data_IF_162509165229
#
_entry.id   IF_162509165229
#
_cell.length_a   1.000
_cell.length_b   1.000
_cell.length_c   1.000
_cell.angle_alpha   90.00
_cell.angle_beta   90.00
_cell.angle_gamma   90.00
#
_symmetry.space_group_name_H-M   'P 1'
#
loop_
_entity.id
_entity.type
_entity.pdbx_description
1 polymer ?
#
# COMPACT_ATOMS: atom_id res chain seq x y z
N UNK A 1 0.73 -16.45 6.32
CA UNK A 1 -0.54 -17.51 6.74
C UNK A 1 -2.17 -17.09 5.81
N UNK A 2 -2.88 -16.07 6.11
CA UNK A 2 -4.29 -16.17 5.59
C UNK A 2 -3.89 -16.06 4.40
N UNK A 3 -2.85 -15.67 3.91
CA UNK A 3 -3.08 -15.49 2.03
C UNK A 3 -2.78 -17.19 1.54
N UNK A 4 -1.66 -17.97 2.73
CA UNK A 4 -1.85 -19.91 2.22
C UNK A 4 -2.67 -20.56 2.32
N UNK A 5 -3.85 -19.95 2.94
CA UNK A 5 -4.83 -20.85 3.15
C UNK A 5 -6.30 -20.66 1.88
N UNK A 6 -5.33 -19.82 0.99
CA UNK A 6 -6.50 -19.67 -0.26
C UNK A 6 -7.47 -18.38 -0.04
N UNK A 7 -7.16 -17.43 -1.21
CA UNK A 7 -8.04 -16.67 -1.43
C UNK A 7 -8.28 -17.05 -3.09
N UNK A 8 -9.82 -17.04 -3.23
CA UNK A 8 -9.56 -17.02 -5.40
C UNK A 8 -10.17 -15.99 -5.89
N UNK A 9 -9.75 -15.24 -5.57
CA UNK A 9 -9.45 -13.57 -6.21
C UNK A 9 -8.99 -13.21 -7.54
N UNK A 10 -8.14 -14.74 -8.01
CA UNK A 10 -7.30 -14.05 -9.07
C UNK A 10 -8.56 -13.75 -10.41
N UNK A 11 -9.81 -14.58 -10.61
CA UNK A 11 -10.78 -14.05 -11.12
C UNK A 11 -11.81 -13.39 -10.38
N UNK A 12 -11.96 -12.40 -9.91
CA UNK A 12 -12.63 -11.35 -8.83
C UNK A 12 -13.59 -11.00 -9.67
N UNK A 13 -14.16 -11.27 -11.24
CA UNK A 13 -14.97 -10.89 -11.70
C UNK A 13 -15.19 -11.50 -12.47
N UNK A 14 -16.11 -11.87 -13.16
CA UNK A 14 -16.79 -12.57 -14.74
C UNK A 14 -17.94 -11.88 -15.27
N UNK A 15 -18.15 -11.60 -16.30
CA UNK A 15 -19.18 -10.63 -17.43
C UNK A 15 -19.53 -11.50 -18.82
N UNK A 16 -20.31 -11.85 -19.21
CA UNK A 16 -21.33 -12.06 -18.21
C UNK A 16 -21.68 -13.07 -16.84
N UNK A 17 -22.01 -13.06 -15.94
CA UNK A 17 -22.15 -13.70 -14.78
C UNK A 17 -22.33 -15.18 -15.24
N UNK A 18 -22.39 -16.07 -14.35
CA UNK A 18 -22.50 -17.61 -14.55
C UNK A 18 -23.75 -17.80 -14.74
N UNK A 19 -25.28 -17.29 -14.81
CA UNK A 19 -26.29 -17.29 -14.88
C UNK A 19 -26.63 -16.46 -15.97
N UNK A 20 -25.66 -16.29 -17.07
CA UNK A 20 -26.00 -15.25 -18.35
C UNK A 20 -26.42 -13.89 -18.10
N UNK A 21 -26.35 -13.37 -16.51
CA UNK A 21 -26.87 -12.10 -16.35
C UNK A 21 -25.50 -11.08 -16.28
N UNK A 22 -25.76 -10.03 -15.98
CA UNK A 22 -24.75 -8.76 -15.31
C UNK A 22 -23.26 -9.08 -14.90
N UNK A 23 -22.66 -8.32 -14.42
CA UNK A 23 -21.02 -8.40 -13.94
C UNK A 23 -21.51 -9.39 -12.61
N UNK A 24 -20.32 -10.69 -12.33
CA UNK A 24 -20.51 -11.32 -10.88
C UNK A 24 -19.96 -11.12 -10.25
N UNK A 25 -18.97 -10.49 -9.17
CA UNK A 25 -18.31 -10.54 -8.52
C UNK A 25 -17.95 -11.41 -7.47
N UNK A 26 -16.64 -11.56 -7.48
CA UNK A 26 -16.26 -12.90 -6.67
C UNK A 26 -16.35 -14.25 -7.00
N UNK A 27 -16.55 -14.85 -8.27
CA UNK A 27 -17.04 -15.90 -8.79
C UNK A 27 -17.09 -17.10 -8.25
N UNK A 28 -15.66 -17.40 -7.76
CA UNK A 28 -14.82 -18.55 -6.81
C UNK A 28 -15.37 -18.47 -5.34
N UNK A 29 -15.65 -17.26 -4.84
CA UNK A 29 -15.97 -17.37 -3.68
C UNK A 29 -16.79 -18.45 -2.60
N UNK A 30 -16.39 -18.73 -1.45
CA UNK A 30 -17.28 -19.49 -0.74
C UNK A 30 -17.74 -18.66 0.68
N UNK A 31 -18.44 -18.80 1.67
CA UNK A 31 -18.62 -18.43 3.17
C UNK A 31 -17.19 -18.49 4.05
N UNK A 32 -16.58 -19.43 3.84
CA UNK A 32 -15.15 -19.61 4.10
C UNK A 32 -14.19 -18.32 3.12
N UNK A 33 -14.22 -18.65 2.39
CA UNK A 33 -13.02 -17.84 1.80
C UNK A 33 -13.62 -16.24 1.76
N UNK A 34 -14.83 -15.65 2.46
CA UNK A 34 -14.98 -14.34 2.70
C UNK A 34 -14.52 -13.86 4.23
N UNK A 35 -14.56 -15.10 4.76
CA UNK A 35 -14.01 -15.21 6.14
C UNK A 35 -12.05 -15.18 6.16
N UNK A 36 -11.33 -15.73 5.44
CA UNK A 36 -10.31 -15.76 5.15
C UNK A 36 -9.84 -14.43 4.89
N UNK A 37 -10.15 -14.02 3.71
CA UNK A 37 -10.02 -12.72 3.06
C UNK A 37 -10.44 -11.37 4.13
N UNK A 38 -11.41 -11.14 4.80
CA UNK A 38 -11.74 -10.36 5.29
C UNK A 38 -10.24 -10.47 7.08
N UNK A 39 -10.35 -11.83 7.24
CA UNK A 39 -8.49 -11.50 7.85
C UNK A 39 -7.64 -11.24 7.35
N UNK A 40 -7.24 -11.68 6.37
CA UNK A 40 -5.99 -10.98 5.42
C UNK A 40 -5.96 -9.38 5.34
N UNK A 41 -7.18 -9.12 4.63
CA UNK A 41 -7.06 -7.45 4.83
C UNK A 41 -7.20 -7.28 6.40
N UNK A 42 -7.80 -7.15 7.48
CA UNK A 42 -7.52 -6.68 8.35
C UNK A 42 -6.13 -6.70 8.53
N UNK A 43 -5.25 -7.76 8.51
CA UNK A 43 -3.87 -8.13 9.36
C UNK A 43 -2.89 -7.17 7.71
N UNK A 44 -3.78 -6.95 6.28
CA UNK A 44 -2.59 -5.84 5.88
C UNK A 44 -2.58 -5.02 5.68
N UNK A 45 -4.14 -4.44 6.65
CA UNK A 45 -4.19 -2.88 7.36
C UNK A 45 -3.62 -2.42 7.89
N UNK A 46 -3.59 -3.56 9.29
CA UNK A 46 -2.06 -3.18 10.42
C UNK A 46 -1.01 -3.15 9.78
N UNK A 47 -0.58 -4.15 8.91
CA UNK A 47 0.92 -4.04 8.23
C UNK A 47 1.00 -2.62 8.04
N UNK A 48 0.24 -2.15 6.82
CA UNK A 48 0.87 -0.46 6.23
C UNK A 48 0.99 0.04 7.28
N UNK A 49 0.06 0.20 8.32
CA UNK A 49 -0.10 1.05 9.30
C UNK A 49 1.23 1.18 10.32
N UNK A 50 1.76 0.27 10.69
CA UNK A 50 2.74 -0.43 11.26
C UNK A 50 4.04 0.19 10.65
N UNK A 51 4.25 -0.63 9.10
CA UNK A 51 5.35 -0.05 9.00
C UNK A 51 5.82 1.62 8.24
N UNK A 52 4.81 1.77 7.76
CA UNK A 52 4.48 3.70 7.33
C UNK A 52 5.12 4.51 9.26
N UNK A 53 4.40 4.61 10.42
CA UNK A 53 5.00 4.50 11.39
C UNK A 53 6.27 4.54 11.83
N UNK A 54 6.81 3.26 11.33
CA UNK A 54 8.55 2.48 11.17
C UNK A 54 9.10 3.45 10.82
N UNK A 55 8.83 4.00 9.69
CA UNK A 55 9.48 4.99 8.68
C UNK A 55 9.42 6.27 8.99
N UNK A 56 8.19 7.01 9.75
CA UNK A 56 8.29 8.18 9.98
C UNK A 56 8.62 8.66 11.30
N UNK A 57 8.75 6.98 11.98
CA UNK A 57 9.89 6.97 13.52
C UNK A 57 11.56 7.42 12.95
N UNK A 58 11.75 6.87 11.59
CA UNK A 58 13.03 6.97 11.24
C UNK A 58 13.29 8.53 10.50
N UNK A 59 12.16 9.04 10.26
CA UNK A 59 12.37 10.60 9.69
C UNK A 59 12.19 11.24 11.08
N UNK A 60 11.66 11.06 12.14
CA UNK A 60 12.03 11.74 13.49
C UNK A 60 13.80 11.44 13.89
N UNK A 61 13.93 10.20 13.94
CA UNK A 61 15.65 10.36 14.06
C UNK A 61 16.57 11.05 13.55
N UNK A 62 16.07 10.97 12.38
CA UNK A 62 16.83 11.79 11.14
C UNK A 62 16.94 14.07 11.43
N UNK A 63 15.41 13.83 11.80
CA UNK A 63 15.15 15.02 11.74
C UNK A 63 16.09 15.74 13.30
N UNK A 64 16.18 14.89 14.29
CA UNK A 64 17.33 15.04 15.68
C UNK A 64 18.47 15.16 15.42
N UNK A 65 18.73 13.91 14.23
CA UNK A 65 20.67 13.40 14.16
C UNK A 65 21.28 14.45 13.42
N UNK A 66 20.52 15.52 12.05
CA UNK A 66 21.13 16.11 11.71
C UNK A 66 20.61 17.51 11.68
N UNK A 67 19.81 17.22 12.95
CA UNK A 67 19.53 19.00 13.10
C UNK A 67 18.30 19.91 11.70
N UNK A 68 17.87 18.83 11.39
CA UNK A 68 17.19 18.97 10.36
C UNK A 68 15.75 20.37 10.46
N UNK A 69 15.67 20.36 11.44
CA UNK A 69 14.43 21.91 12.18
C UNK A 69 12.97 21.64 11.53
N UNK A 70 12.56 20.26 11.02
CA UNK A 70 10.99 20.08 10.39
C UNK A 70 10.16 20.38 12.06
N UNK A 71 9.09 20.89 11.70
CA UNK A 71 8.26 21.05 12.86
C UNK A 71 6.93 19.74 12.47
N UNK A 72 6.65 19.38 11.44
CA UNK A 72 5.66 18.49 11.02
C UNK A 72 6.43 17.10 9.95
N UNK A 73 7.22 15.99 10.89
CA UNK A 73 8.64 15.05 10.73
C UNK A 73 7.48 13.97 9.67
N UNK A 74 7.42 13.91 8.75
CA UNK A 74 7.93 12.39 8.13
C UNK A 74 8.90 12.09 7.57
N UNK A 75 8.55 10.48 7.18
CA UNK A 75 10.16 10.12 6.56
C UNK A 75 10.41 10.75 5.17
N UNK A 76 9.40 10.69 4.14
CA UNK A 76 9.91 11.66 3.17
C UNK A 76 10.04 12.75 3.55
N UNK A 77 9.66 13.88 4.23
CA UNK A 77 10.12 15.28 4.78
C UNK A 77 11.45 15.60 5.18
N UNK A 78 11.81 14.42 6.23
CA UNK A 78 13.25 13.77 6.30
C UNK A 78 13.81 13.74 5.21
N UNK A 79 13.81 12.91 4.69
CA UNK A 79 14.79 13.16 3.44
C UNK A 79 14.89 13.93 2.65
N UNK A 80 13.89 14.34 1.79
CA UNK A 80 13.88 15.86 1.61
C UNK A 80 15.06 16.70 2.09
N UNK A 81 15.19 17.14 3.51
CA UNK A 81 15.85 18.43 3.97
C UNK A 81 17.10 17.52 3.94
N UNK A 82 17.73 16.41 4.36
CA UNK A 82 18.82 15.54 4.38
C UNK A 82 19.72 15.73 3.07
N UNK A 83 18.78 16.33 1.87
CA UNK A 83 19.97 16.55 0.89
C UNK A 83 21.08 17.51 1.24
N UNK A 84 20.83 18.65 2.15
CA UNK A 84 22.16 19.87 2.65
C UNK A 84 22.72 19.33 3.46
N UNK A 85 22.60 18.36 4.15
CA UNK A 85 23.01 17.90 5.55
C UNK A 85 23.64 16.55 5.62
N UNK A 86 23.51 15.69 4.50
CA UNK A 86 24.02 14.34 4.50
C UNK A 86 23.66 13.48 2.77
N UNK A 87 24.74 14.66 1.37
CA UNK A 87 23.91 14.19 0.35
C UNK A 87 24.28 12.55 -0.23
N UNK A 88 25.14 11.49 0.38
CA UNK A 88 24.84 10.43 0.44
C UNK A 88 24.03 9.63 0.64
N UNK A 89 23.63 9.74 2.27
CA UNK A 89 22.19 9.20 2.40
C UNK A 89 21.24 9.95 2.34
N UNK A 90 20.98 11.10 1.79
CA UNK A 90 20.08 11.78 0.92
C UNK A 90 20.08 10.73 -0.38
N UNK A 91 20.72 10.38 -1.01
CA UNK A 91 20.97 9.73 -2.71
C UNK A 91 19.95 8.00 -2.27
N UNK A 92 20.80 7.94 -1.05
CA UNK A 92 20.77 6.25 -0.34
C UNK A 92 18.81 6.25 -0.56
N UNK A 93 18.34 7.22 0.77
CA UNK A 93 17.25 6.78 0.91
C UNK A 93 15.91 7.33 -0.08
N UNK A 94 16.42 8.11 -0.62
CA UNK A 94 15.97 8.75 -1.78
C UNK A 94 15.58 7.39 -3.44
N UNK A 95 16.71 6.89 -3.17
CA UNK A 95 16.19 5.91 -4.10
C UNK A 95 15.42 5.11 -4.14
N UNK A 96 14.75 4.78 -2.31
CA UNK A 96 13.92 3.84 -1.69
C UNK A 96 12.47 4.49 -1.01
N UNK A 97 12.27 6.08 -1.35
CA UNK A 97 11.10 6.69 -1.54
C UNK A 97 10.81 6.36 -2.70
N UNK A 98 11.56 6.12 -3.94
CA UNK A 98 11.76 6.60 -5.22
C UNK A 98 11.05 5.23 -6.14
N UNK A 99 11.51 4.06 -5.31
CA UNK A 99 11.19 2.97 -5.32
C UNK A 99 9.31 2.70 -6.10
N UNK A 100 9.31 2.04 -7.59
CA UNK A 100 7.96 1.31 -7.33
C UNK A 100 7.22 0.77 -6.51
N UNK A 101 7.63 -0.37 -5.36
CA UNK A 101 7.29 -0.53 -4.12
C UNK A 101 6.81 -0.02 -3.25
N UNK A 102 7.61 0.86 -3.13
CA UNK A 102 7.50 2.13 -1.82
C UNK A 102 6.27 2.88 -2.09
N UNK A 103 6.21 3.45 -3.72
CA UNK A 103 4.84 4.32 -4.13
C UNK A 103 4.04 3.53 -4.36
N UNK A 104 3.83 2.22 -4.78
CA UNK A 104 2.57 1.52 -4.22
C UNK A 104 2.53 1.26 -2.92
N UNK A 105 3.13 0.81 -2.11
CA UNK A 105 2.64 1.07 -0.52
C UNK A 105 2.08 1.79 0.02
N UNK A 106 2.49 2.90 -0.19
CA UNK A 106 2.00 4.46 0.01
C UNK A 106 1.03 4.81 -0.39
N UNK A 107 0.90 4.71 -1.82
CA UNK A 107 -0.89 4.54 -2.18
C UNK A 107 -1.73 3.58 -1.58
N UNK A 108 -1.65 2.26 -1.41
CA UNK A 108 -2.41 1.35 -0.82
C UNK A 108 -2.09 1.77 0.27
N UNK A 109 -1.81 2.09 1.27
CA UNK A 109 -2.09 2.74 2.47
C UNK A 109 -2.56 4.19 2.53
N UNK A 110 -2.71 4.78 1.84
CA UNK A 110 -3.38 5.86 1.70
C UNK A 110 -4.75 5.84 1.33
N UNK A 111 -5.12 5.30 0.25
CA UNK A 111 -6.73 4.50 -0.14
C UNK A 111 -6.71 3.65 1.28
N UNK A 112 -6.54 2.88 1.99
CA UNK A 112 -7.06 2.06 3.68
C UNK A 112 -7.06 3.06 4.75
N UNK A 113 -6.12 4.11 4.60
CA UNK A 113 -6.51 5.55 5.42
C UNK A 113 -8.07 6.35 5.28
N UNK A 114 -8.01 6.64 3.64
CA UNK A 114 -9.11 8.15 3.62
C UNK A 114 -9.92 7.71 2.35
N UNK A 115 -9.98 6.14 1.45
CA UNK A 115 -10.92 5.85 0.34
C UNK A 115 -11.41 4.46 1.21
N UNK A 116 -12.62 3.96 0.22
CA UNK A 116 -12.60 2.77 0.66
C UNK A 116 -11.44 1.66 -0.34
N UNK A 117 -11.76 0.81 0.70
CA UNK A 117 -10.58 -0.63 1.82
C UNK A 117 -10.34 -1.00 -0.29
N UNK A 118 -9.18 -0.96 -0.63
CA UNK A 118 -8.59 -1.21 -2.25
C UNK A 118 -8.97 -2.94 -2.37
N UNK A 119 -9.18 -3.72 -1.40
CA UNK A 119 -9.67 -4.95 -1.26
C UNK A 119 -11.12 -5.24 -0.85
N UNK A 120 -11.58 -4.29 -1.27
CA UNK A 120 -13.15 -4.36 -1.75
C UNK A 120 -13.90 -3.49 -3.23
N UNK A 121 -14.99 -4.06 -3.94
CA UNK A 121 -15.14 -4.16 -5.32
C UNK A 121 -15.46 -2.41 -4.57
N UNK A 122 -14.88 -1.15 -5.71
CA UNK A 122 -15.84 -0.14 -5.58
C UNK A 122 -16.80 -0.01 -6.17
N UNK A 123 -17.72 1.09 -6.20
CA UNK A 123 -19.21 0.86 -7.02
C UNK A 123 -19.20 1.10 -8.24
N UNK A 124 -18.18 0.93 -9.08
CA UNK A 124 -17.79 1.09 -10.54
C UNK A 124 -18.39 2.20 -11.55
N UNK A 125 -18.56 3.22 -10.54
CA UNK A 125 -19.37 4.76 -10.62
C UNK A 125 -18.04 5.77 -11.09
N UNK A 126 -17.67 6.07 -12.00
CA UNK A 126 -16.90 7.07 -12.28
C UNK A 126 -17.93 8.14 -12.89
N UNK A 127 -17.64 9.38 -11.97
CA UNK A 127 -18.03 10.36 -12.11
C UNK A 127 -16.97 11.54 -12.92
N UNK A 128 -16.35 11.62 -14.55
CA UNK A 128 -15.62 12.29 -15.17
C UNK A 128 -15.83 13.85 -14.81
N UNK A 129 -17.03 14.39 -14.94
CA UNK A 129 -17.57 15.18 -14.86
C UNK A 129 -19.34 15.59 -13.87
N UNK A 130 -19.31 16.62 -14.03
CA UNK A 130 -21.13 16.64 -12.67
C UNK A 130 -22.16 16.66 -13.69
N UNK A 131 -22.19 16.15 -15.32
CA UNK A 131 -22.85 15.84 -16.27
C UNK A 131 -22.78 14.39 -16.67
N UNK A 132 -21.59 13.78 -16.59
CA UNK A 132 -21.19 12.18 -16.93
C UNK A 132 -20.68 11.18 -15.92
N UNK A 133 -21.83 10.09 -16.00
CA UNK A 133 -21.68 9.30 -15.21
C UNK A 133 -21.40 8.10 -15.88
N UNK A 134 -20.25 7.48 -15.59
CA UNK A 134 -20.07 6.20 -16.57
C UNK A 134 -20.08 4.88 -15.41
N UNK A 135 -20.64 3.91 -15.97
CA UNK A 135 -21.09 3.00 -15.12
C UNK A 135 -19.72 1.43 -15.79
N UNK A 136 -19.21 1.33 -14.91
CA UNK A 136 -18.27 0.42 -15.46
C UNK A 136 -18.00 -1.04 -14.22
N UNK A 137 -17.30 -1.50 -14.56
CA UNK A 137 -16.48 -2.76 -13.20
C UNK A 137 -15.92 -1.77 -11.94
N UNK A 138 -15.78 -2.24 -11.14
CA UNK A 138 -15.69 -1.34 -10.12
C UNK A 138 -13.97 -1.82 -9.22
N UNK A 139 -13.29 -1.08 -9.17
CA UNK A 139 -11.68 -1.49 -8.64
C UNK A 139 -11.30 -2.54 -8.04
N UNK A 140 -10.74 -3.22 -7.83
CA UNK A 140 -10.33 -4.31 -6.80
C UNK A 140 -8.52 -4.16 -6.93
N UNK A 141 -7.99 -4.18 -5.68
CA UNK A 141 -6.65 -4.85 -5.76
C UNK A 141 -6.57 -6.17 -5.08
N UNK A 142 -5.77 -7.33 -5.97
CA UNK A 142 -5.83 -8.41 -5.50
C UNK A 142 -5.04 -8.93 -4.32
N UNK A 143 -5.61 -10.14 -3.78
CA UNK A 143 -4.51 -10.46 -2.34
C UNK A 143 -3.32 -10.88 -2.60
N UNK A 144 -3.25 -11.44 -3.64
CA UNK A 144 -1.81 -11.40 -4.10
C UNK A 144 -0.78 -10.47 -4.49
N UNK A 145 -1.62 -9.24 -4.92
CA UNK A 145 -0.73 -7.86 -5.08
C UNK A 145 -0.47 -7.48 -3.72
N UNK A 146 -1.48 -7.81 -2.62
CA UNK A 146 -1.11 -6.89 -1.55
C UNK A 146 0.32 -7.85 -0.75
N UNK A 147 -0.15 -9.17 -0.62
CA UNK A 147 1.29 -10.01 -0.35
C UNK A 147 2.26 -9.86 -0.98
N UNK A 148 2.85 -9.69 -2.25
CA UNK A 148 3.87 -9.19 -3.07
C UNK A 148 4.66 -7.83 -2.57
N UNK A 149 3.34 -6.79 -2.81
CA UNK A 149 4.05 -5.44 -1.88
C UNK A 149 4.04 -5.18 -0.54
N UNK A 150 3.91 -6.13 0.41
CA UNK A 150 4.03 -6.60 1.75
C UNK A 150 5.45 -6.68 1.90
N UNK A 151 5.75 -7.57 1.11
CA UNK A 151 7.48 -8.36 0.84
C UNK A 151 8.01 -7.31 0.61
N UNK A 152 7.90 -6.71 -0.70
CA UNK A 152 8.59 -5.62 -1.03
C UNK A 152 8.83 -4.67 -0.23
N UNK A 153 7.64 -4.01 0.20
CA UNK A 153 8.23 -2.94 1.64
C UNK A 153 8.80 -3.48 2.88
N UNK A 154 8.75 -4.46 3.19
CA UNK A 154 9.55 -5.23 4.21
C UNK A 154 10.89 -5.13 4.03
N UNK A 155 11.37 -5.72 2.57
CA UNK A 155 12.72 -5.52 1.77
C UNK A 155 13.11 -4.05 2.13
N UNK A 156 12.36 -2.86 1.66
CA UNK A 156 12.78 -1.45 1.63
C UNK A 156 12.91 -1.25 3.02
N UNK A 157 12.07 -1.61 3.80
CA UNK A 157 12.44 -1.35 5.17
C UNK A 157 13.82 -1.91 5.78
N UNK A 158 14.05 -2.79 5.69
CA UNK A 158 15.46 -3.41 5.91
C UNK A 158 16.61 -2.45 5.17
N UNK A 159 16.32 -2.38 4.06
CA UNK A 159 17.16 -1.65 3.36
C UNK A 159 17.60 -0.08 3.61
N UNK A 160 16.60 0.32 3.86
CA UNK A 160 16.58 1.43 5.15
C UNK A 160 16.92 1.82 6.11
N UNK A 161 16.79 0.67 7.03
CA UNK A 161 18.23 0.76 7.88
C UNK A 161 19.57 0.10 8.00
N UNK A 162 19.88 -0.54 6.93
CA UNK A 162 21.33 -0.67 6.55
C UNK A 162 21.87 0.61 5.85
N UNK A 163 21.41 1.21 4.89
CA UNK A 163 21.86 2.89 4.55
C UNK A 163 21.81 3.56 5.04
N UNK A 164 20.83 3.56 6.57
CA UNK A 164 21.77 4.48 8.13
C UNK A 164 22.49 3.97 8.55
N UNK A 165 22.89 2.69 8.73
CA UNK A 165 23.79 1.91 9.58
C UNK A 165 24.87 2.13 9.38
N UNK A 166 25.22 2.29 7.48
CA UNK A 166 26.31 2.61 6.92
C UNK A 166 26.89 4.02 6.85
N UNK A 167 26.19 4.73 7.30
CA UNK A 167 26.57 6.46 7.53
C UNK A 167 26.52 6.96 9.64
N UNK A 168 26.61 5.76 10.05
CA UNK A 168 26.46 6.06 11.42
C UNK A 168 27.82 5.52 11.93
#
# INVERSE_FOLDING_TARGET
>A
YYFEKGIPDDEWFISPGKQGESVQYYPHFDKKHFLIKSEFDYYADVFYYKIFSAWDTIGHLLNILYKLKIKRVGFKSAIAKLKSANPNLFKSLKAIVDDPDFQKANKLRDDITHNYLPSTVDSGIDKPSERKVTFGVGKYTKSAEFYQNVRASLHLFVKTLECIKQQS
#
